data_IF_575817446695
#
_entry.id   IF_575817446695
#
_cell.length_a   1.000
_cell.length_b   1.000
_cell.length_c   1.000
_cell.angle_alpha   90.00
_cell.angle_beta   90.00
_cell.angle_gamma   90.00
#
_symmetry.space_group_name_H-M   'P 1'
#
loop_
_entity.id
_entity.type
_entity.pdbx_description
1 polymer ?
#
# COMPACT_ATOMS: atom_id res chain seq x y z
N UNK A 1 -3.31 -5.24 -5.62
CA UNK A 1 -3.90 -4.39 -6.77
C UNK A 1 -4.26 -4.89 -7.99
N UNK A 2 -5.55 -4.93 -8.43
CA UNK A 2 -6.09 -5.57 -9.68
C UNK A 2 -6.04 -4.11 -10.68
N UNK A 3 -5.37 -4.14 -12.12
CA UNK A 3 -5.53 -3.71 -13.21
C UNK A 3 -6.12 -2.57 -13.78
N UNK A 4 -7.31 -2.07 -12.62
CA UNK A 4 -8.10 -0.80 -12.92
C UNK A 4 -8.56 0.30 -12.57
N UNK A 5 -7.83 1.30 -12.57
CA UNK A 5 -7.98 2.83 -12.19
C UNK A 5 -8.47 2.35 -10.54
N UNK A 6 -7.41 3.31 -9.31
CA UNK A 6 -7.24 3.75 -8.81
C UNK A 6 -8.38 3.46 -7.54
N UNK A 7 -8.64 1.54 -7.34
CA UNK A 7 -9.40 0.97 -6.34
C UNK A 7 -8.72 0.37 -5.68
N UNK A 8 -8.83 0.73 -4.31
CA UNK A 8 -7.72 -0.01 -3.35
C UNK A 8 -8.56 -1.38 -3.08
N UNK A 9 -8.46 -2.29 -3.46
CA UNK A 9 -8.83 -3.53 -3.71
C UNK A 9 -8.58 -4.66 -2.72
N UNK A 10 -8.57 -4.75 -1.34
CA UNK A 10 -7.79 -5.43 -0.15
C UNK A 10 -8.62 -6.54 -0.05
N UNK A 11 -8.07 -7.55 0.77
CA UNK A 11 -8.46 -8.44 1.09
C UNK A 11 -8.30 -9.48 2.36
N UNK A 12 -9.46 -9.57 3.17
CA UNK A 12 -9.28 -9.57 4.51
C UNK A 12 -9.68 -11.34 4.40
N UNK A 13 -9.14 -11.72 5.84
CA UNK A 13 -9.64 -13.30 6.23
C UNK A 13 -10.11 -12.89 7.41
N UNK A 14 -11.62 -12.89 8.00
CA UNK A 14 -11.95 -13.26 8.79
C UNK A 14 -11.82 -14.42 10.10
N UNK A 15 -10.83 -13.92 11.23
CA UNK A 15 -10.38 -14.45 12.13
C UNK A 15 -10.90 -15.95 12.14
N UNK A 16 -12.41 -15.43 12.66
CA UNK A 16 -13.37 -16.47 13.57
C UNK A 16 -13.84 -17.33 12.52
N UNK A 17 -14.55 -16.70 11.42
CA UNK A 17 -15.54 -17.25 10.48
C UNK A 17 -14.24 -18.35 9.30
N UNK A 18 -13.26 -18.10 8.96
CA UNK A 18 -12.38 -18.14 7.76
C UNK A 18 -12.88 -18.04 6.87
N UNK A 19 -14.03 -17.10 6.37
CA UNK A 19 -13.91 -16.62 5.42
C UNK A 19 -13.16 -15.25 5.08
N UNK A 20 -13.05 -15.20 3.20
CA UNK A 20 -12.23 -14.51 2.43
C UNK A 20 -13.20 -13.16 2.52
N UNK A 21 -13.14 -11.91 2.18
CA UNK A 21 -13.74 -10.60 2.02
C UNK A 21 -12.56 -9.90 0.80
N UNK A 22 -13.55 -9.23 0.01
CA UNK A 22 -13.17 -8.20 -0.85
C UNK A 22 -13.71 -6.81 -0.52
N UNK A 23 -12.48 -6.01 -0.66
CA UNK A 23 -12.78 -4.35 0.26
C UNK A 23 -12.37 -3.73 -1.03
N UNK A 24 -13.65 -2.85 -1.74
CA UNK A 24 -13.00 -1.75 -2.23
C UNK A 24 -13.23 -0.45 -2.00
N UNK A 25 -13.30 0.41 -2.24
CA UNK A 25 -13.80 1.83 -1.77
C UNK A 25 -15.44 2.18 -1.71
N UNK A 26 -16.34 0.65 -2.17
CA UNK A 26 -17.66 1.20 -2.02
C UNK A 26 -18.30 0.31 -2.12
N UNK A 27 -17.52 -1.21 -1.21
CA UNK A 27 -18.42 -2.65 -1.22
C UNK A 27 -17.49 -3.36 -0.63
N UNK A 28 -18.07 -4.42 0.03
CA UNK A 28 -17.61 -5.44 0.86
C UNK A 28 -17.94 -6.75 0.18
N UNK A 29 -17.52 -7.50 -0.23
CA UNK A 29 -18.05 -9.03 -0.95
C UNK A 29 -17.27 -10.31 -0.11
N UNK A 30 -17.90 -11.39 0.28
CA UNK A 30 -17.51 -12.15 0.82
C UNK A 30 -16.85 -13.16 -0.93
N UNK A 31 -15.93 -14.04 -0.89
CA UNK A 31 -15.40 -14.10 -1.65
C UNK A 31 -14.56 -15.85 -1.23
N UNK A 32 -14.68 -17.02 -2.22
CA UNK A 32 -13.53 -17.73 -1.50
C UNK A 32 -12.28 -17.70 -1.31
N UNK A 33 -11.37 -17.26 -1.87
CA UNK A 33 -10.05 -17.07 -1.83
C UNK A 33 -9.37 -16.07 -3.14
N UNK A 34 -8.40 -14.98 -2.80
CA UNK A 34 -8.22 -13.85 -3.56
C UNK A 34 -7.05 -14.67 -4.27
N UNK A 35 -7.70 -14.56 -6.16
CA UNK A 35 -6.44 -15.28 -7.15
C UNK A 35 -5.28 -14.80 -6.86
N UNK A 36 -4.81 -13.81 -6.49
CA UNK A 36 -3.53 -12.94 -5.69
C UNK A 36 -3.18 -12.48 -4.82
N UNK A 37 -2.64 -13.31 -3.37
CA UNK A 37 -2.69 -12.46 -2.12
C UNK A 37 -1.60 -12.10 -2.30
N UNK A 38 -1.28 -10.60 -2.14
CA UNK A 38 -0.26 -9.60 -2.22
C UNK A 38 0.83 -9.84 -0.89
N UNK A 39 0.43 -10.66 0.17
CA UNK A 39 1.58 -10.64 0.73
C UNK A 39 1.99 -12.34 0.93
N UNK A 40 3.13 -12.27 1.47
CA UNK A 40 3.85 -14.08 1.71
C UNK A 40 2.68 -14.08 3.26
N UNK A 41 2.49 -15.66 3.30
CA UNK A 41 2.28 -15.91 4.91
C UNK A 41 3.60 -16.12 5.54
N UNK A 42 3.32 -16.35 7.09
CA UNK A 42 4.54 -16.31 8.41
C UNK A 42 4.97 -17.70 7.89
N UNK A 43 4.53 -18.10 7.19
CA UNK A 43 5.01 -20.16 6.70
C UNK A 43 6.05 -20.04 5.61
N UNK A 44 5.49 -19.13 4.53
CA UNK A 44 5.93 -18.93 3.33
C UNK A 44 7.72 -17.80 3.58
N UNK A 45 7.18 -17.08 4.69
CA UNK A 45 8.56 -16.39 4.90
C UNK A 45 9.40 -17.30 5.67
N UNK A 46 9.16 -17.38 6.84
CA UNK A 46 9.98 -18.95 7.29
C UNK A 46 10.62 -19.77 6.15
N UNK A 47 9.95 -20.00 5.34
CA UNK A 47 10.56 -20.99 4.14
C UNK A 47 11.45 -20.28 3.33
N UNK A 48 11.35 -18.97 3.01
CA UNK A 48 12.03 -18.44 1.33
C UNK A 48 13.71 -18.05 2.97
N UNK A 49 12.96 -17.02 4.20
CA UNK A 49 14.55 -16.85 4.73
C UNK A 49 15.60 -17.65 5.45
N UNK A 50 14.63 -18.84 6.04
CA UNK A 50 14.87 -19.78 6.89
C UNK A 50 14.82 -19.01 8.81
N UNK A 51 14.02 -17.77 8.75
CA UNK A 51 14.14 -17.72 10.16
C UNK A 51 12.76 -17.86 10.39
N UNK A 52 12.76 -18.38 12.09
CA UNK A 52 11.92 -18.72 12.74
C UNK A 52 10.41 -18.00 13.02
N UNK A 53 9.37 -19.23 12.43
CA UNK A 53 7.62 -18.47 12.40
C UNK A 53 7.24 -17.46 13.77
N UNK A 54 7.69 -17.47 15.04
CA UNK A 54 8.02 -16.74 16.14
C UNK A 54 8.57 -15.61 15.87
N UNK A 55 9.61 -15.24 15.53
CA UNK A 55 10.02 -14.39 15.42
C UNK A 55 9.81 -13.52 14.43
N UNK A 56 9.13 -14.13 13.12
CA UNK A 56 8.65 -13.24 12.30
C UNK A 56 7.32 -12.46 12.34
N UNK A 57 6.55 -13.42 14.01
CA UNK A 57 5.39 -13.17 13.98
C UNK A 57 5.80 -11.97 15.34
N UNK A 58 6.82 -12.05 16.00
CA UNK A 58 7.10 -10.47 17.12
C UNK A 58 7.57 -9.80 16.06
N UNK A 59 8.15 -9.57 14.87
CA UNK A 59 8.83 -8.58 13.72
C UNK A 59 7.34 -7.92 13.35
N UNK A 60 6.61 -8.90 13.00
CA UNK A 60 5.49 -8.57 11.96
C UNK A 60 4.76 -7.54 13.03
N UNK A 61 4.12 -8.27 14.34
CA UNK A 61 3.43 -7.91 15.53
C UNK A 61 3.63 -6.99 16.52
N UNK A 62 4.93 -6.69 16.79
CA UNK A 62 5.54 -6.17 17.58
C UNK A 62 4.56 -5.02 18.01
N UNK A 63 4.51 -3.89 16.95
CA UNK A 63 3.61 -3.02 17.25
C UNK A 63 2.21 -2.87 17.53
N UNK A 64 1.16 -2.71 18.36
CA UNK A 64 0.21 -2.94 18.41
C UNK A 64 -0.27 -1.41 17.98
N UNK A 65 -0.91 -1.04 16.84
CA UNK A 65 -1.45 0.78 17.02
C UNK A 65 -3.22 0.40 17.32
N UNK A 66 -2.98 -0.06 18.50
CA UNK A 66 -4.25 -0.44 18.52
C UNK A 66 -4.26 0.57 20.22
N UNK A 67 -4.72 1.61 19.62
CA UNK A 67 -5.07 2.85 20.99
C UNK A 67 -6.57 2.47 21.64
N UNK A 68 -7.19 1.44 21.44
CA UNK A 68 -8.22 0.97 22.07
C UNK A 68 -9.56 1.87 21.53
N UNK A 69 -9.26 3.07 20.87
CA UNK A 69 -10.96 3.57 20.05
C UNK A 69 -11.31 3.51 19.55
N UNK A 70 -12.51 3.79 19.05
CA UNK A 70 -13.05 2.62 18.37
C UNK A 70 -12.93 3.67 16.40
N UNK A 71 -12.82 2.45 15.45
CA UNK A 71 -12.91 3.34 14.30
C UNK A 71 -13.91 4.26 14.17
N UNK A 72 -13.19 5.64 13.10
CA UNK A 72 -13.52 6.79 12.46
C UNK A 72 -13.01 7.32 11.79
N UNK A 73 -13.78 8.26 11.07
CA UNK A 73 -12.14 9.17 9.74
C UNK A 73 -10.96 9.89 10.64
N UNK A 74 -11.33 10.21 12.36
CA UNK A 74 -10.46 11.26 12.56
C UNK A 74 -8.62 10.07 13.24
N UNK A 75 -8.95 8.33 13.54
CA UNK A 75 -8.21 7.65 13.87
C UNK A 75 -7.82 6.84 12.31
N UNK A 76 -8.43 6.80 11.07
CA UNK A 76 -8.40 6.10 9.96
C UNK A 76 -6.74 8.01 9.35
N UNK A 77 -7.78 9.17 9.67
CA UNK A 77 -6.45 10.07 9.28
C UNK A 77 -4.96 9.82 10.07
N UNK A 78 -4.88 9.66 11.27
CA UNK A 78 -4.12 9.24 12.00
C UNK A 78 -3.62 8.23 11.96
N UNK A 79 -3.85 7.07 11.49
CA UNK A 79 -3.34 6.23 10.77
C UNK A 79 -2.49 5.60 9.41
N UNK A 80 -3.27 7.03 8.77
CA UNK A 80 -2.94 7.26 7.49
C UNK A 80 -1.54 8.11 7.35
N UNK A 81 -1.59 9.13 7.67
CA UNK A 81 -0.22 10.26 8.93
C UNK A 81 0.67 9.44 8.85
N UNK A 82 0.36 8.93 10.34
CA UNK A 82 1.66 8.54 10.93
C UNK A 82 2.23 7.06 10.47
N UNK A 83 1.51 5.91 9.86
CA UNK A 83 1.83 4.73 9.47
C UNK A 83 1.97 4.71 7.88
N UNK A 84 1.15 5.11 7.20
CA UNK A 84 1.32 5.06 5.44
C UNK A 84 2.13 5.80 5.13
N UNK A 85 1.48 6.84 5.00
CA UNK A 85 2.37 8.14 4.65
C UNK A 85 4.16 8.19 5.33
N UNK A 86 4.01 8.18 6.70
CA UNK A 86 5.81 8.32 6.66
C UNK A 86 6.17 7.25 6.64
N UNK A 87 5.25 5.78 6.51
CA UNK A 87 6.36 4.60 6.34
C UNK A 87 6.90 4.11 4.84
N UNK A 88 5.84 4.47 3.93
CA UNK A 88 5.89 4.57 2.60
C UNK A 88 5.93 5.64 1.56
N UNK A 89 4.90 6.65 2.12
CA UNK A 89 4.73 7.64 0.90
C UNK A 89 6.48 8.63 0.96
N UNK A 90 6.67 8.94 2.07
CA UNK A 90 7.85 9.91 2.06
C UNK A 90 9.16 9.20 1.93
N UNK A 91 9.10 7.58 2.76
CA UNK A 91 10.51 7.76 1.98
C UNK A 91 10.47 6.97 1.14
N UNK A 92 9.55 6.43 0.51
CA UNK A 92 9.85 5.93 -1.02
C UNK A 92 9.92 7.22 -1.99
N UNK A 93 9.46 8.79 -1.74
CA UNK A 93 9.64 9.36 -2.85
C UNK A 93 11.16 9.89 -2.57
N UNK A 94 11.33 10.12 -1.15
CA UNK A 94 13.03 10.56 -0.69
C UNK A 94 13.96 9.39 -1.38
N UNK A 95 14.01 8.70 -0.93
CA UNK A 95 14.88 7.38 -1.55
C UNK A 95 14.91 7.59 -3.24
N UNK A 96 13.38 7.51 -3.84
CA UNK A 96 13.80 8.17 -4.64
C UNK A 96 14.44 8.89 -5.86
N UNK A 97 14.17 10.40 -5.39
CA UNK A 97 14.62 11.08 -5.69
C UNK A 97 15.92 11.79 -5.07
N UNK A 98 16.22 11.22 -4.03
CA UNK A 98 17.58 11.17 -3.74
C UNK A 98 18.50 10.74 -5.07
N UNK A 99 18.09 9.05 -5.57
CA UNK A 99 18.59 8.36 -6.40
C UNK A 99 19.72 9.38 -7.86
N UNK A 100 18.00 10.49 -7.67
CA UNK A 100 18.36 11.03 -9.09
C UNK A 100 19.26 12.64 -8.66
N UNK A 101 19.56 12.78 -7.75
CA UNK A 101 19.57 14.27 -7.18
C UNK A 101 18.92 15.08 -7.17
N UNK A 102 17.57 15.10 -7.30
CA UNK A 102 16.65 15.75 -6.64
C UNK A 102 16.01 15.92 -5.68
N UNK A 103 15.55 17.33 -5.13
CA UNK A 103 15.01 17.47 -4.05
C UNK A 103 13.44 17.18 -4.38
N UNK A 104 12.62 16.91 -3.65
CA UNK A 104 10.87 17.12 -3.60
C UNK A 104 10.54 17.19 -2.09
N UNK A 105 9.63 18.65 -2.50
CA UNK A 105 8.93 18.96 -1.01
C UNK A 105 7.54 18.77 -1.13
N UNK A 106 6.99 18.80 -0.11
CA UNK A 106 5.62 18.34 -0.02
C UNK A 106 5.18 19.69 1.52
N UNK A 107 4.56 20.56 0.49
CA UNK A 107 3.86 21.81 0.89
C UNK A 107 2.75 21.49 1.73
N UNK A 108 1.93 20.28 1.32
CA UNK A 108 1.15 20.09 2.65
C UNK A 108 1.31 19.75 3.53
N UNK A 109 2.59 19.21 3.96
CA UNK A 109 3.28 18.88 5.41
C UNK A 109 3.83 19.73 6.14
N UNK A 110 4.14 21.32 5.66
CA UNK A 110 4.28 22.30 6.67
C UNK A 110 3.94 22.58 7.91
N UNK A 111 4.29 22.85 8.94
CA UNK A 111 4.04 23.23 10.17
C UNK A 111 2.67 23.65 10.12
N UNK A 112 3.21 24.87 9.88
CA UNK A 112 1.74 26.04 9.71
C UNK A 112 0.45 24.99 9.59
N UNK A 113 0.33 24.56 8.39
CA UNK A 113 -0.28 23.86 7.66
C UNK A 113 -0.97 23.09 8.25
N UNK A 114 -0.31 22.27 8.86
CA UNK A 114 -0.63 20.73 9.61
C UNK A 114 -1.11 21.19 11.06
N UNK A 115 -0.55 21.99 11.78
CA UNK A 115 -1.63 22.62 12.93
C UNK A 115 -2.66 23.08 12.79
N UNK A 116 -3.13 24.28 11.13
CA UNK A 116 -4.20 24.52 11.47
C UNK A 116 -5.26 23.46 11.05
N UNK A 117 -4.46 22.87 9.79
CA UNK A 117 -5.75 21.54 9.75
C UNK A 117 -5.57 20.76 10.69
N UNK A 118 -5.58 20.60 11.49
CA UNK A 118 -5.51 19.68 12.87
C UNK A 118 -6.61 20.77 14.23
N UNK A 119 -6.48 22.06 13.79
CA UNK A 119 -7.54 22.63 14.60
C UNK A 119 -8.65 22.14 14.47
N UNK A 120 -8.95 22.29 13.05
CA UNK A 120 -10.52 22.12 12.72
C UNK A 120 -11.48 21.24 13.26
N UNK A 121 -12.13 21.25 14.10
CA UNK A 121 -13.11 20.39 14.69
C UNK A 121 -13.23 19.11 13.44
N UNK A 122 -12.92 18.07 13.96
CA UNK A 122 -13.45 16.69 13.23
C UNK A 122 -14.87 16.63 12.58
N UNK A 123 -15.69 17.05 12.87
CA UNK A 123 -17.08 17.18 12.23
C UNK A 123 -17.20 18.12 11.20
N UNK A 124 -16.49 19.10 11.09
CA UNK A 124 -16.22 20.21 10.31
C UNK A 124 -15.07 19.48 9.09
N UNK A 125 -14.17 19.08 9.70
CA UNK A 125 -13.28 18.36 8.61
C UNK A 125 -13.63 17.29 7.50
N UNK A 126 -14.51 16.67 8.14
CA UNK A 126 -15.08 15.54 7.68
C UNK A 126 -16.55 15.24 7.42
N UNK A 127 -17.14 16.55 7.64
CA UNK A 127 -18.92 16.59 7.18
C UNK A 127 -19.34 16.59 5.49
N UNK A 128 -18.44 17.28 4.89
CA UNK A 128 -19.11 17.28 3.31
C UNK A 128 -18.23 16.58 2.28
N UNK A 129 -17.78 14.96 2.49
CA UNK A 129 -16.73 14.42 1.53
C UNK A 129 -15.42 15.16 1.66
N UNK A 130 -14.48 13.95 0.81
CA UNK A 130 -12.87 14.26 0.96
C UNK A 130 -12.78 15.74 0.21
N UNK A 131 -11.74 16.30 0.75
CA UNK A 131 -11.21 17.14 0.55
C UNK A 131 -12.02 18.62 -0.17
N UNK A 132 -13.15 18.70 1.23
CA UNK A 132 -14.04 20.01 0.42
C UNK A 132 -13.35 21.42 1.17
N UNK A 133 -13.36 21.05 2.32
CA UNK A 133 -12.65 22.77 2.58
C UNK A 133 -10.92 23.07 1.82
N UNK A 134 -10.79 22.16 1.15
CA UNK A 134 -9.18 22.39 0.49
C UNK A 134 -10.31 22.64 -1.43
N UNK A 135 -11.28 22.27 -1.67
CA UNK A 135 -12.22 22.82 -3.00
C UNK A 135 -12.34 23.86 -2.39
N UNK A 136 -13.29 24.58 -1.58
CA UNK A 136 -13.72 25.81 -1.17
C UNK A 136 -13.00 26.97 -0.77
N UNK A 137 -11.25 26.15 -0.80
CA UNK A 137 -10.75 27.19 -0.41
C UNK A 137 -9.94 27.78 -1.46
N UNK A 138 -10.19 27.20 -3.22
CA UNK A 138 -9.50 27.49 -3.77
C UNK A 138 -10.96 27.53 -4.83
N UNK A 139 -11.76 26.77 -5.20
CA UNK A 139 -13.09 26.67 -6.09
C UNK A 139 -13.06 28.10 -6.95
N UNK A 140 -12.52 29.55 -6.56
CA UNK A 140 -12.70 30.42 -6.97
C UNK A 140 -11.38 31.02 -7.99
N UNK A 141 -10.74 30.37 -7.88
CA UNK A 141 -9.08 30.42 -8.12
C UNK A 141 -8.38 28.90 -9.71
N UNK A 142 -9.44 28.33 -9.50
CA UNK A 142 -9.39 26.81 -10.59
C UNK A 142 -10.70 27.04 -11.26
N UNK A 143 -10.49 26.81 -12.46
CA UNK A 143 -12.04 26.13 -13.28
C UNK A 143 -12.13 24.88 -13.03
N UNK A 144 -13.74 25.11 -13.12
CA UNK A 144 -14.58 23.98 -12.12
C UNK A 144 -14.33 22.54 -12.62
N UNK A 145 -13.78 22.38 -13.64
CA UNK A 145 -12.86 20.75 -14.56
C UNK A 145 -12.20 20.37 -13.49
N UNK A 146 -10.99 20.83 -12.74
CA UNK A 146 -10.38 20.92 -12.33
C UNK A 146 -10.45 19.90 -10.67
N UNK A 147 -11.23 20.88 -9.87
CA UNK A 147 -11.42 20.34 -8.81
C UNK A 147 -13.18 19.46 -8.69
N UNK A 148 -14.12 19.32 -9.82
CA UNK A 148 -14.82 18.68 -9.82
C UNK A 148 -14.37 17.25 -10.55
N UNK A 149 -13.47 17.11 -11.09
CA UNK A 149 -12.79 15.84 -11.42
C UNK A 149 -13.07 14.74 -10.35
N UNK A 150 -13.16 13.66 -11.07
CA UNK A 150 -13.15 12.20 -10.51
C UNK A 150 -11.68 12.09 -9.53
N UNK A 151 -11.83 11.53 -8.44
CA UNK A 151 -10.81 10.78 -7.77
C UNK A 151 -10.15 9.67 -9.05
N UNK A 152 -8.50 10.02 -9.22
CA UNK A 152 -7.35 9.41 -10.38
C UNK A 152 -6.92 8.67 -9.41
N UNK A 153 -6.21 7.53 -9.44
CA UNK A 153 -5.10 6.63 -8.84
C UNK A 153 -4.09 7.15 -9.67
N UNK A 154 -2.91 7.00 -8.72
CA UNK A 154 -1.51 7.16 -9.96
C UNK A 154 -1.12 5.61 -9.54
N UNK A 155 -0.33 5.14 -10.75
CA UNK A 155 -0.39 3.69 -10.65
C UNK A 155 0.10 3.52 -12.01
N UNK A 156 1.39 3.22 -11.68
CA UNK A 156 2.65 2.55 -12.29
C UNK A 156 2.55 0.73 -13.22
N UNK A 157 2.39 0.86 -14.59
CA UNK A 157 2.44 -0.60 -14.96
C UNK A 157 3.49 -1.29 -14.34
N UNK A 158 3.62 -1.40 -12.98
CA UNK A 158 4.95 -2.46 -12.50
C UNK A 158 5.50 -3.82 -12.67
N UNK A 159 3.68 -3.95 -12.75
CA UNK A 159 3.76 -5.90 -13.11
C UNK A 159 3.89 -6.29 -14.37
N UNK A 160 4.13 -5.46 -15.61
CA UNK A 160 4.36 -4.87 -16.96
C UNK A 160 5.77 -5.17 -17.08
N UNK A 161 6.65 -4.13 -16.27
CA UNK A 161 7.52 -3.32 -16.10
C UNK A 161 8.54 -4.69 -15.57
N UNK A 162 8.04 -5.11 -14.50
CA UNK A 162 9.12 -6.67 -13.88
C UNK A 162 8.74 -7.33 -14.33
N UNK A 163 7.66 -7.75 -15.42
CA UNK A 163 7.66 -9.40 -15.76
C UNK A 163 8.57 -8.92 -17.47
N UNK A 164 8.99 -7.59 -17.83
CA UNK A 164 10.19 -7.38 -19.08
C UNK A 164 11.40 -7.27 -18.06
N UNK A 165 12.05 -7.23 -16.75
CA UNK A 165 13.02 -7.66 -16.33
C UNK A 165 13.57 -8.83 -16.02
N UNK A 166 14.84 -8.86 -17.31
CA UNK A 166 15.48 -10.41 -16.99
C UNK A 166 15.50 -10.84 -15.39
N UNK A 167 16.31 -10.17 -14.92
CA UNK A 167 17.05 -10.37 -13.79
C UNK A 167 15.95 -11.11 -12.87
N UNK A 168 14.89 -10.57 -12.73
CA UNK A 168 13.50 -10.48 -11.80
C UNK A 168 12.64 -12.17 -12.29
N UNK A 169 12.96 -11.80 -13.38
CA UNK A 169 12.38 -13.40 -13.97
C UNK A 169 13.31 -14.83 -14.12
N UNK A 170 14.53 -14.49 -13.88
CA UNK A 170 15.56 -15.45 -13.65
C UNK A 170 15.48 -16.37 -13.00
N UNK A 171 15.01 -17.64 -12.60
CA UNK A 171 14.87 -18.21 -11.64
C UNK A 171 15.98 -18.85 -10.85
N UNK A 172 17.01 -18.63 -11.69
CA UNK A 172 18.50 -19.08 -11.36
C UNK A 172 18.80 -18.24 -10.10
N UNK A 173 18.54 -17.09 -10.16
CA UNK A 173 18.50 -16.21 -9.21
C UNK A 173 18.01 -16.31 -7.66
N UNK A 174 17.39 -17.45 -7.42
CA UNK A 174 16.74 -17.91 -6.29
C UNK A 174 17.04 -18.91 -6.17
N UNK A 175 16.84 -18.90 -4.23
CA UNK A 175 17.51 -20.22 -3.74
C UNK A 175 16.20 -21.12 -3.38
N UNK A 176 15.92 -22.40 -3.39
CA UNK A 176 15.06 -22.95 -2.60
C UNK A 176 13.29 -23.12 -3.49
N UNK A 177 13.04 -24.69 -3.38
CA UNK A 177 12.07 -24.58 -4.52
C UNK A 177 10.78 -24.01 -4.51
N UNK A 178 10.69 -23.26 -3.20
CA UNK A 178 8.99 -22.14 -3.15
C UNK A 178 9.54 -20.70 -3.69
N UNK A 179 10.68 -19.97 -3.77
CA UNK A 179 11.05 -19.24 -4.35
C UNK A 179 10.73 -19.31 -5.65
N UNK A 180 11.88 -20.31 -6.53
CA UNK A 180 11.36 -20.51 -7.20
C UNK A 180 10.29 -21.03 -8.28
N UNK A 181 9.32 -21.59 -7.37
CA UNK A 181 8.00 -21.52 -8.44
C UNK A 181 7.01 -20.13 -8.01
N UNK A 182 7.17 -19.53 -7.15
CA UNK A 182 6.77 -18.04 -6.93
C UNK A 182 7.28 -17.36 -8.31
N UNK A 183 8.63 -17.16 -8.60
CA UNK A 183 8.85 -16.77 -9.80
C UNK A 183 8.31 -17.14 -11.05
N UNK A 184 7.84 -18.87 -11.21
CA UNK A 184 7.84 -19.11 -12.58
C UNK A 184 5.70 -18.69 -11.95
N UNK A 185 5.51 -18.84 -11.19
CA UNK A 185 4.12 -18.06 -11.00
C UNK A 185 3.83 -16.53 -11.71
N UNK A 186 4.78 -15.86 -10.91
CA UNK A 186 5.11 -14.46 -11.67
C UNK A 186 4.93 -14.29 -13.20
N UNK A 187 6.20 -15.15 -13.76
CA UNK A 187 6.28 -15.35 -15.34
C UNK A 187 4.63 -15.81 -15.99
N UNK A 188 3.98 -16.33 -15.14
CA UNK A 188 2.40 -16.95 -15.58
C UNK A 188 1.51 -16.11 -15.57
N UNK A 189 1.72 -14.61 -14.96
CA UNK A 189 0.81 -14.04 -14.42
C UNK A 189 0.08 -13.93 -13.42
N UNK A 190 0.17 -15.38 -12.61
CA UNK A 190 -0.09 -15.77 -11.57
C UNK A 190 0.20 -15.35 -10.04
N UNK A 191 1.29 -14.23 -10.15
CA UNK A 191 1.79 -13.46 -9.05
C UNK A 191 1.74 -12.42 -9.32
N UNK A 192 1.50 -11.42 -8.00
CA UNK A 192 1.39 -10.33 -7.93
C UNK A 192 2.91 -9.42 -8.13
N UNK A 193 3.31 -8.50 -8.60
CA UNK A 193 4.93 -7.65 -8.99
C UNK A 193 5.50 -7.74 -7.54
N UNK A 194 4.84 -7.38 -6.53
CA UNK A 194 5.16 -6.99 -4.79
C UNK A 194 5.73 -7.95 -4.66
N UNK A 195 5.26 -9.45 -4.85
CA UNK A 195 6.04 -10.37 -4.02
C UNK A 195 7.02 -10.87 -5.10
N UNK A 196 6.93 -10.54 -6.01
CA UNK A 196 8.35 -11.15 -7.11
C UNK A 196 9.52 -10.37 -6.94
N UNK A 197 8.92 -8.93 -6.61
CA UNK A 197 10.03 -7.92 -6.32
C UNK A 197 10.87 -8.20 -5.25
N UNK A 198 9.47 -8.51 -3.69
CA UNK A 198 10.29 -8.42 -2.96
C UNK A 198 11.32 -9.82 -2.62
N UNK A 199 10.91 -11.19 -3.33
CA UNK A 199 11.96 -11.81 -3.91
C UNK A 199 13.32 -11.65 -3.99
N UNK A 200 12.80 -10.79 -4.99
CA UNK A 200 14.22 -10.33 -5.48
C UNK A 200 15.29 -9.18 -4.81
N UNK A 201 14.24 -8.26 -4.17
CA UNK A 201 15.04 -7.69 -3.09
C UNK A 201 15.93 -8.58 -2.44
N UNK A 202 15.36 -9.73 -1.30
CA UNK A 202 15.91 -10.35 -0.38
C UNK A 202 17.19 -11.77 -1.37
N UNK A 203 16.79 -12.14 -2.28
CA UNK A 203 17.77 -13.39 -3.17
C UNK A 203 18.57 -13.13 -4.44
N UNK A 204 17.77 -12.35 -4.85
CA UNK A 204 17.95 -11.55 -6.61
C UNK A 204 18.99 -10.84 -6.51
N UNK A 205 19.90 -10.33 -5.15
CA UNK A 205 21.22 -9.16 -5.17
C UNK A 205 22.18 -10.11 -5.03
N UNK A 206 21.99 -11.43 -5.04
CA UNK A 206 23.56 -12.06 -4.56
C UNK A 206 24.38 -12.89 -5.42
#
# INVERSE_FOLDING_TARGET
GSLGGGHYTSYVKNRDTSSWYQFNDSSVREIEQPKTAVFFTINEIAAITGANSSDIKKILFADSYDDGTPYNKLRAAKLETGMYMQNQLLRDTDTMSMQHGLEVRVPFLDEDFTALAESISPDIRFANGPKQLLIDSFNNLLPAEIWQRPKMGFTFPLQQWMAGNKDICDTSNYHGALAKQKITEFKTGRLHWSRAFALFQVQGNV
#
